data_IF_208886234644
#
_entry.id   IF_208886234644
#
_cell.length_a   1.000
_cell.length_b   1.000
_cell.length_c   1.000
_cell.angle_alpha   90.00
_cell.angle_beta   90.00
_cell.angle_gamma   90.00
#
_symmetry.space_group_name_H-M   'P 1'
#
loop_
_entity.id
_entity.type
_entity.pdbx_description
1 polymer ?
#
# COMPACT_ATOMS: atom_id res chain seq x y z
N UNK A 1 -4.36 26.47 -29.02
CA UNK A 1 -3.83 25.80 -27.82
C UNK A 1 -3.41 24.33 -27.84
N UNK A 2 -1.84 24.68 -28.14
CA UNK A 2 -1.85 22.77 -27.44
C UNK A 2 -2.00 22.33 -26.16
N UNK A 3 -2.70 21.29 -26.27
CA UNK A 3 -3.20 20.61 -25.04
C UNK A 3 -1.54 20.72 -24.28
N UNK A 4 -1.56 20.77 -23.02
CA UNK A 4 -0.74 20.13 -21.90
C UNK A 4 -0.15 18.70 -22.42
N UNK A 5 0.82 18.40 -23.00
CA UNK A 5 1.19 16.97 -22.55
C UNK A 5 1.16 16.57 -21.54
N UNK A 6 -0.08 15.70 -21.47
CA UNK A 6 -0.68 15.02 -19.75
C UNK A 6 0.66 14.21 -19.69
N UNK A 7 1.31 14.76 -18.68
CA UNK A 7 2.61 13.37 -18.20
C UNK A 7 1.61 12.77 -17.83
N UNK A 8 1.39 10.93 -18.12
CA UNK A 8 0.78 10.10 -17.56
C UNK A 8 0.99 10.08 -15.86
N UNK A 9 2.57 9.99 -15.95
CA UNK A 9 2.72 9.28 -14.47
C UNK A 9 2.60 10.52 -13.75
N UNK A 10 2.55 12.05 -13.86
CA UNK A 10 1.90 12.78 -13.14
C UNK A 10 1.13 12.82 -12.88
N UNK A 11 -0.13 12.42 -13.55
CA UNK A 11 -1.42 12.28 -13.22
C UNK A 11 -1.93 11.24 -12.75
N UNK A 12 -1.19 9.77 -12.43
CA UNK A 12 -0.76 8.67 -11.80
C UNK A 12 -0.87 9.01 -10.44
N UNK A 13 0.55 9.56 -10.15
CA UNK A 13 1.08 9.94 -8.69
C UNK A 13 -0.07 10.87 -8.10
N UNK A 14 -0.63 12.13 -9.17
CA UNK A 14 -2.03 12.98 -8.69
C UNK A 14 -3.17 11.88 -7.96
N UNK A 15 -3.50 10.68 -8.89
CA UNK A 15 -4.53 9.97 -8.59
C UNK A 15 -4.30 9.12 -7.28
N UNK A 16 -2.77 8.59 -7.32
CA UNK A 16 -2.57 7.79 -6.26
C UNK A 16 -2.78 8.56 -4.85
N UNK A 17 -1.84 10.03 -5.03
CA UNK A 17 -2.23 11.68 -3.92
C UNK A 17 -3.37 11.00 -3.38
N UNK A 18 -4.84 11.41 -4.10
CA UNK A 18 -6.73 11.13 -4.17
C UNK A 18 -6.93 10.33 -3.43
N UNK A 19 -6.44 9.35 -3.75
CA UNK A 19 -6.98 7.75 -3.38
C UNK A 19 -6.05 7.84 -1.61
N UNK A 20 -4.92 7.77 -0.92
CA UNK A 20 -4.83 8.13 -0.38
C UNK A 20 -5.27 9.19 0.74
N UNK A 21 -5.43 10.26 0.20
CA UNK A 21 -6.14 11.15 0.76
C UNK A 21 -7.50 10.59 1.44
N UNK A 22 -8.23 10.22 0.90
CA UNK A 22 -9.45 9.58 0.64
C UNK A 22 -9.63 8.17 1.74
N UNK A 23 -9.00 7.35 1.88
CA UNK A 23 -8.71 6.32 1.98
C UNK A 23 -9.73 5.69 3.11
N UNK A 24 -9.73 6.50 4.24
CA UNK A 24 -10.61 6.72 5.31
C UNK A 24 -11.72 6.30 4.51
N UNK A 25 -12.75 6.47 3.53
CA UNK A 25 -13.71 6.51 3.43
C UNK A 25 -14.16 5.21 3.05
N UNK A 26 -12.80 3.90 2.70
CA UNK A 26 -12.86 2.85 1.86
C UNK A 26 -12.40 2.05 3.21
N UNK A 27 -12.21 2.35 4.25
CA UNK A 27 -12.13 1.38 5.73
C UNK A 27 -13.51 2.18 6.76
N UNK A 28 -13.16 1.01 8.22
CA UNK A 28 -14.03 0.89 8.55
C UNK A 28 -13.57 1.91 9.59
N UNK A 29 -14.52 3.06 10.66
CA UNK A 29 -14.00 3.52 11.43
C UNK A 29 -13.08 2.88 12.70
N UNK A 30 -14.11 1.94 13.26
CA UNK A 30 -13.77 1.63 14.35
C UNK A 30 -12.51 0.37 14.59
N UNK A 31 -12.39 0.02 13.44
CA UNK A 31 -11.32 -1.00 13.32
C UNK A 31 -9.85 -0.44 12.50
N UNK A 32 -10.33 -0.08 11.94
CA UNK A 32 -8.86 0.29 10.80
C UNK A 32 -7.84 1.24 11.38
N UNK A 33 -7.34 1.61 12.28
CA UNK A 33 -5.97 2.45 12.52
C UNK A 33 -5.98 2.18 14.29
N UNK A 34 -5.91 1.37 15.16
CA UNK A 34 -5.21 1.35 16.48
C UNK A 34 -3.92 0.34 16.39
N UNK A 35 -3.54 0.20 14.70
CA UNK A 35 -2.15 -0.18 15.03
C UNK A 35 -1.17 0.23 13.94
N UNK A 36 0.10 1.13 14.46
CA UNK A 36 0.86 1.78 13.54
C UNK A 36 1.08 0.90 12.48
N UNK A 37 0.78 1.59 10.75
CA UNK A 37 1.12 1.30 9.93
C UNK A 37 2.78 1.14 9.54
N UNK A 38 3.30 0.45 9.24
CA UNK A 38 4.48 0.35 8.87
C UNK A 38 4.89 1.01 7.34
N UNK A 39 3.83 0.92 6.44
CA UNK A 39 3.90 1.81 5.04
C UNK A 39 2.38 2.57 5.45
N UNK A 40 3.16 4.20 4.86
CA UNK A 40 1.78 4.98 4.84
C UNK A 40 0.74 4.55 3.28
N UNK A 41 -0.04 5.07 3.14
CA UNK A 41 -1.14 4.42 2.31
C UNK A 41 -0.46 4.94 1.05
N UNK A 42 0.53 5.95 0.33
CA UNK A 42 1.00 6.01 -0.86
C UNK A 42 1.36 4.87 -1.43
N UNK A 43 2.82 4.25 0.20
CA UNK A 43 3.95 3.42 -0.36
C UNK A 43 3.26 2.13 -0.46
N UNK A 44 1.86 1.79 0.27
CA UNK A 44 1.39 0.65 0.03
C UNK A 44 0.52 0.68 -1.19
N UNK A 45 0.32 1.30 -2.06
CA UNK A 45 -0.70 1.40 -2.95
C UNK A 45 0.80 1.21 -4.34
N UNK A 46 1.89 1.90 -3.98
CA UNK A 46 3.05 1.87 -4.97
C UNK A 46 3.42 0.16 -4.80
N UNK A 47 3.78 -0.33 -3.74
CA UNK A 47 3.65 -1.60 -3.45
C UNK A 47 2.98 -2.36 -4.27
N UNK A 48 1.75 -2.35 -4.48
CA UNK A 48 0.21 -3.14 -4.85
C UNK A 48 0.56 -3.36 -6.37
N UNK A 49 0.99 -1.92 -7.23
CA UNK A 49 1.31 -2.21 -8.38
C UNK A 49 2.44 -2.77 -8.99
N UNK A 50 3.76 -2.33 -8.06
CA UNK A 50 4.76 -2.77 -8.69
C UNK A 50 4.85 -4.71 -8.27
N UNK A 51 4.28 -5.18 -7.44
CA UNK A 51 4.19 -6.58 -7.52
C UNK A 51 3.55 -7.22 -8.71
N UNK A 52 3.04 -6.13 -9.70
CA UNK A 52 2.18 -6.81 -11.16
C UNK A 52 3.56 -6.81 -11.88
N UNK A 53 4.85 -6.42 -11.85
CA UNK A 53 5.89 -6.24 -12.41
C UNK A 53 7.13 -7.55 -11.66
N UNK A 54 7.04 -8.17 -10.59
CA UNK A 54 7.31 -9.04 -9.53
C UNK A 54 7.13 -10.09 -8.47
N UNK A 55 7.63 -10.27 -7.57
CA UNK A 55 6.87 -11.41 -6.66
C UNK A 55 6.79 -10.40 -5.26
N UNK A 56 5.73 -10.49 -4.50
CA UNK A 56 5.41 -9.89 -3.48
C UNK A 56 6.85 -9.76 -1.93
N UNK A 57 7.44 -10.48 -2.41
CA UNK A 57 8.44 -11.00 -1.17
C UNK A 57 9.57 -9.75 -1.74
N UNK A 58 10.09 -9.82 -3.30
CA UNK A 58 10.87 -9.06 -3.95
C UNK A 58 10.30 -7.34 -3.56
N UNK A 59 9.63 -6.69 -3.48
CA UNK A 59 8.86 -5.55 -3.66
C UNK A 59 8.58 -5.40 -2.48
N UNK A 60 8.39 -6.56 -1.28
CA UNK A 60 8.89 -5.73 -0.12
C UNK A 60 10.28 -5.91 0.27
N UNK A 61 11.14 -6.55 -0.25
CA UNK A 61 12.60 -6.27 0.42
C UNK A 61 12.93 -4.80 -0.37
N UNK A 62 12.24 -4.57 -1.58
CA UNK A 62 12.77 -2.74 -2.20
C UNK A 62 12.34 -2.05 -1.32
N UNK A 63 10.52 -2.16 -0.83
CA UNK A 63 10.52 -1.18 0.16
C UNK A 63 10.91 -0.96 1.18
N UNK A 64 11.29 -2.19 2.10
CA UNK A 64 12.26 -2.15 3.23
C UNK A 64 13.60 -2.85 3.11
N UNK A 65 14.55 -1.57 2.36
CA UNK A 65 15.99 -2.01 2.46
C UNK A 65 16.67 -2.35 4.27
N UNK A 66 16.30 -1.87 5.13
CA UNK A 66 16.55 -1.64 6.13
C UNK A 66 16.58 -3.49 7.25
N UNK A 67 17.25 -4.04 7.36
CA UNK A 67 16.79 -5.15 7.53
C UNK A 67 15.88 -5.26 9.15
N UNK A 68 16.49 -3.81 10.13
CA UNK A 68 15.66 -3.78 11.03
C UNK A 68 13.84 -3.48 10.96
N UNK A 69 14.21 -2.83 9.74
CA UNK A 69 12.18 -2.96 9.37
C UNK A 69 12.24 -3.55 7.93
N UNK A 70 12.55 -4.51 7.71
CA UNK A 70 12.13 -6.03 6.54
C UNK A 70 10.85 -5.97 6.98
N UNK A 71 9.89 -6.58 6.19
CA UNK A 71 8.54 -7.22 6.16
C UNK A 71 8.48 -8.59 5.00
N UNK A 72 8.46 -9.50 5.70
CA UNK A 72 8.33 -10.65 4.79
C UNK A 72 6.72 -10.85 4.01
N UNK A 73 6.88 -11.38 2.97
CA UNK A 73 5.02 -12.15 2.39
C UNK A 73 4.45 -12.42 3.49
N UNK A 74 4.74 -13.81 4.54
CA UNK A 74 4.26 -14.10 5.05
C UNK A 74 3.64 -13.15 6.23
N UNK A 75 4.42 -12.33 6.71
CA UNK A 75 4.05 -11.45 7.60
C UNK A 75 3.24 -10.28 7.46
N UNK A 76 3.15 -9.94 5.84
CA UNK A 76 2.21 -8.90 5.13
C UNK A 76 0.82 -9.76 5.05
N UNK A 77 1.30 -11.16 4.49
CA UNK A 77 -0.38 -11.93 4.74
C UNK A 77 -0.91 -12.28 5.88
N UNK A 78 0.33 -12.79 6.79
CA UNK A 78 -0.39 -12.92 7.90
C UNK A 78 -1.19 -11.37 8.55
N UNK A 79 -1.11 -10.18 8.56
CA UNK A 79 -1.80 -9.03 8.82
C UNK A 79 -3.02 -9.22 8.03
N UNK A 80 -2.74 -9.72 6.77
CA UNK A 80 -4.05 -10.03 6.06
C UNK A 80 -5.27 -11.23 7.53
N UNK A 81 -4.63 -12.31 7.15
CA UNK A 81 -4.96 -13.39 7.37
C UNK A 81 -5.74 -13.36 8.81
N UNK A 82 -4.59 -12.84 9.95
CA UNK A 82 -5.63 -12.60 11.29
C UNK A 82 -6.94 -11.71 11.54
N UNK A 83 -7.48 -11.48 10.00
CA UNK A 83 -8.59 -11.25 9.93
C UNK A 83 -10.12 -12.03 9.56
N UNK A 84 -9.59 -13.39 9.65
CA UNK A 84 -10.35 -14.54 8.74
C UNK A 84 -10.66 -15.38 10.16
N UNK A 85 -9.84 -15.36 11.40
CA UNK A 85 -9.63 -16.25 12.65
C UNK A 85 -9.99 -15.72 13.73
N UNK A 86 -11.50 -14.74 13.77
CA UNK A 86 -11.79 -14.41 14.85
C UNK A 86 -13.18 -14.43 15.29
N UNK A 87 -13.58 -15.90 14.74
CA UNK A 87 -15.43 -16.15 15.19
C UNK A 87 -15.29 -16.74 16.63
N UNK A 88 -15.93 -16.60 17.53
CA UNK A 88 -16.43 -17.11 18.13
C UNK A 88 -17.11 -18.60 18.22
#
# INVERSE_FOLDING_TARGET
MKSPHLNILKLMDQIINRIAANIHKFTFPDQAFTRCRKLNAIDLIKLILNIGAGSLNTELFKAFPDINFRMSASAFGQAVSSRGNRRL
#
